data_IF_112731122972
#
_entry.id   IF_112731122972
#
_cell.length_a   1.000
_cell.length_b   1.000
_cell.length_c   1.000
_cell.angle_alpha   90.00
_cell.angle_beta   90.00
_cell.angle_gamma   90.00
#
_symmetry.space_group_name_H-M   'P 1'
#
loop_
_entity.id
_entity.type
_entity.pdbx_description
1 polymer ?
#
# COMPACT_ATOMS: atom_id res chain seq x y z
N UNK A 1 22.41 7.54 14.36
CA UNK A 1 21.83 6.26 13.80
C UNK A 1 20.54 6.58 14.24
N UNK A 2 19.44 7.17 13.42
CA UNK A 2 17.88 7.85 13.49
C UNK A 2 17.41 6.68 13.18
N UNK A 3 16.47 5.95 13.99
CA UNK A 3 15.66 5.16 13.67
C UNK A 3 14.44 5.85 13.70
N UNK A 4 13.61 6.51 12.91
CA UNK A 4 12.21 6.94 12.62
C UNK A 4 11.25 5.42 12.73
N UNK A 5 10.41 5.66 13.65
CA UNK A 5 9.01 5.21 13.34
C UNK A 5 9.04 3.11 12.97
N UNK A 6 9.09 2.87 14.25
CA UNK A 6 8.72 1.35 14.07
C UNK A 6 7.44 1.15 14.52
N UNK A 7 6.64 0.68 13.37
CA UNK A 7 5.18 0.13 13.58
C UNK A 7 5.27 -1.35 13.79
N UNK A 8 4.31 -1.74 14.89
CA UNK A 8 4.39 -3.22 15.15
C UNK A 8 2.92 -3.69 15.34
N UNK A 9 2.73 -4.86 14.30
CA UNK A 9 1.14 -5.52 14.67
C UNK A 9 1.33 -6.81 14.58
N UNK A 10 0.78 -7.45 15.71
CA UNK A 10 0.51 -9.04 15.99
C UNK A 10 2.17 -9.66 14.90
N UNK A 11 3.16 -9.49 15.67
CA UNK A 11 4.60 -10.11 15.44
C UNK A 11 5.24 -9.36 14.08
N UNK A 12 4.55 -8.72 13.74
CA UNK A 12 5.14 -8.60 12.18
C UNK A 12 5.19 -6.48 12.71
N UNK A 13 7.10 -6.19 12.40
CA UNK A 13 7.38 -4.88 12.22
C UNK A 13 7.66 -4.57 11.32
N UNK A 14 7.34 -3.22 10.87
CA UNK A 14 7.30 -2.48 9.49
C UNK A 14 8.24 -1.40 10.22
N UNK A 15 9.43 -1.30 9.00
CA UNK A 15 10.17 -0.18 9.02
C UNK A 15 10.75 -0.09 7.29
N UNK A 16 11.12 1.49 7.21
CA UNK A 16 11.93 1.98 6.19
C UNK A 16 13.33 1.51 6.15
N UNK A 17 14.02 1.33 4.88
CA UNK A 17 15.48 1.56 5.03
C UNK A 17 16.23 2.87 4.05
N UNK A 18 17.00 3.38 4.20
CA UNK A 18 17.13 4.32 3.39
C UNK A 18 18.55 3.96 3.20
N UNK A 19 19.08 4.31 1.32
CA UNK A 19 20.32 3.62 1.13
C UNK A 19 20.57 4.91 -0.07
N UNK A 20 21.80 5.51 -0.68
CA UNK A 20 22.32 6.11 -1.39
C UNK A 20 22.00 5.86 -3.09
N UNK A 21 21.67 4.92 -3.09
CA UNK A 21 21.21 4.47 -4.96
C UNK A 21 20.08 5.26 -5.55
N UNK A 22 19.70 5.33 -6.70
CA UNK A 22 18.59 5.40 -7.11
C UNK A 22 17.38 4.70 -7.70
N UNK A 23 18.02 3.31 -8.01
CA UNK A 23 17.30 2.26 -8.42
C UNK A 23 15.57 2.72 -8.23
N UNK A 24 14.88 2.00 -9.47
CA UNK A 24 13.07 2.12 -9.27
C UNK A 24 13.14 0.69 -7.94
N UNK A 25 13.75 -0.76 -8.33
CA UNK A 25 13.40 -1.60 -7.90
C UNK A 25 13.92 -1.38 -6.55
N UNK A 26 14.20 -0.73 -5.63
CA UNK A 26 14.55 -0.57 -4.50
C UNK A 26 13.47 -0.97 -3.27
N UNK A 27 13.97 -1.92 -2.87
CA UNK A 27 12.62 -2.92 -1.63
C UNK A 27 13.05 -2.07 -0.60
N UNK A 28 12.86 -0.90 -0.14
CA UNK A 28 12.74 0.06 1.16
C UNK A 28 11.92 -0.58 1.76
N UNK A 29 10.50 -0.75 1.53
CA UNK A 29 9.86 -0.98 2.93
C UNK A 29 9.27 -2.08 2.97
N UNK A 30 9.79 -2.75 4.13
CA UNK A 30 10.12 -4.33 4.68
C UNK A 30 9.01 -4.43 5.74
N UNK A 31 8.56 -5.26 6.24
CA UNK A 31 8.14 -6.17 7.04
C UNK A 31 8.47 -7.46 7.35
N UNK A 32 9.45 -7.27 8.60
CA UNK A 32 10.02 -8.57 9.68
C UNK A 32 8.76 -9.15 10.35
N UNK A 33 9.22 -10.27 10.38
CA UNK A 33 7.89 -11.39 10.94
C UNK A 33 8.88 -12.00 11.96
N UNK A 34 8.81 -11.42 13.23
CA UNK A 34 9.66 -11.51 15.00
C UNK A 34 9.55 -13.26 14.93
N UNK A 35 8.43 -14.05 14.23
CA UNK A 35 8.02 -15.42 14.99
C UNK A 35 9.03 -16.15 14.17
N UNK A 36 8.97 -15.95 12.64
CA UNK A 36 9.66 -17.10 11.57
C UNK A 36 11.02 -16.21 11.31
N UNK A 37 11.09 -15.02 11.01
CA UNK A 37 12.40 -14.23 10.83
C UNK A 37 12.16 -13.85 9.20
N UNK A 38 10.70 -14.25 9.36
CA UNK A 38 10.84 -13.91 7.63
C UNK A 38 10.85 -12.32 7.33
N UNK A 39 11.45 -11.81 6.32
CA UNK A 39 11.30 -10.35 5.69
C UNK A 39 10.83 -10.02 4.48
N UNK A 40 9.32 -9.91 4.36
CA UNK A 40 8.90 -9.56 3.28
C UNK A 40 8.99 -8.01 2.58
N UNK A 41 9.29 -7.62 1.54
CA UNK A 41 8.98 -6.31 0.66
C UNK A 41 7.56 -5.48 0.67
N UNK A 42 7.01 -4.71 1.07
CA UNK A 42 5.31 -4.15 0.99
C UNK A 42 5.37 -4.06 -0.50
N UNK A 43 6.05 -4.01 -1.84
CA UNK A 43 5.64 -4.27 -2.74
C UNK A 43 6.09 -5.21 -3.42
N UNK A 44 6.23 -6.08 -3.22
CA UNK A 44 5.93 -7.97 -3.20
C UNK A 44 4.46 -8.51 -2.76
N UNK A 45 4.01 -7.35 -2.25
CA UNK A 45 2.13 -7.95 -1.51
C UNK A 45 1.44 -7.40 -3.12
N UNK A 46 1.34 -8.92 -3.34
CA UNK A 46 0.14 -9.28 -4.76
C UNK A 46 -1.34 -8.66 -4.23
N UNK A 47 -2.54 -8.13 -4.81
CA UNK A 47 -3.58 -7.31 -4.96
C UNK A 47 -4.39 -9.45 -4.90
N UNK A 48 -5.36 -8.76 -3.55
CA UNK A 48 -6.33 -10.13 -3.45
C UNK A 48 -7.23 -9.86 -3.37
N UNK A 49 -8.46 -10.79 -2.91
CA UNK A 49 -9.52 -10.61 -3.20
C UNK A 49 -10.29 -9.65 -1.87
N UNK A 50 -9.31 -9.37 -1.02
CA UNK A 50 -9.22 -8.70 0.55
C UNK A 50 -9.39 -7.37 0.09
N UNK A 51 -7.99 -6.94 -0.74
CA UNK A 51 -7.56 -5.82 -1.14
C UNK A 51 -8.43 -5.51 -2.56
N UNK A 52 -9.47 -6.07 -2.83
CA UNK A 52 -10.32 -6.01 -4.09
C UNK A 52 -9.24 -5.75 -5.51
N UNK A 53 -8.02 -6.22 -5.24
CA UNK A 53 -7.37 -6.71 -6.58
C UNK A 53 -6.95 -5.13 -6.93
N UNK A 54 -6.99 -4.25 -5.86
CA UNK A 54 -5.86 -3.01 -5.75
C UNK A 54 -4.74 -3.15 -5.00
N UNK A 55 -3.57 -2.66 -5.13
CA UNK A 55 -2.42 -2.87 -4.26
C UNK A 55 -2.88 -2.24 -3.31
N UNK A 56 -1.82 -2.04 -2.44
CA UNK A 56 -1.19 -1.96 -1.14
C UNK A 56 -0.96 -0.47 -1.15
N UNK A 57 0.30 -0.18 -2.33
CA UNK A 57 0.85 1.07 -2.12
C UNK A 57 0.39 1.83 -3.65
N UNK A 58 0.87 2.82 -4.14
CA UNK A 58 0.41 2.85 -5.39
C UNK A 58 1.71 2.39 -6.31
N UNK A 59 2.27 1.76 -5.86
CA UNK A 59 3.19 0.85 -6.78
C UNK A 59 4.25 1.08 -7.62
N UNK A 60 4.76 2.26 -7.13
CA UNK A 60 5.63 2.91 -8.04
C UNK A 60 5.02 3.28 -9.22
N UNK A 61 4.16 3.59 -9.63
CA UNK A 61 2.74 4.06 -10.76
C UNK A 61 3.44 5.81 -10.96
N UNK A 62 3.81 6.40 -10.13
CA UNK A 62 4.18 8.11 -10.34
C UNK A 62 5.05 8.11 -9.69
N UNK A 63 6.05 9.18 -10.34
CA UNK A 63 7.06 9.66 -9.93
C UNK A 63 6.88 10.56 -8.14
N UNK A 64 5.66 11.40 -8.63
CA UNK A 64 5.17 12.84 -7.50
C UNK A 64 4.61 12.28 -6.20
N UNK A 65 4.10 11.27 -6.55
CA UNK A 65 3.03 10.57 -4.81
C UNK A 65 4.13 9.00 -4.65
N UNK A 66 5.28 8.93 -4.70
CA UNK A 66 6.19 7.80 -4.63
C UNK A 66 5.68 7.34 -2.92
N UNK A 67 4.70 6.48 -2.96
CA UNK A 67 4.19 6.21 -1.42
C UNK A 67 4.87 4.83 -1.33
N UNK A 68 5.67 4.70 -1.03
CA UNK A 68 7.02 3.12 -0.62
C UNK A 68 6.55 2.80 0.93
N UNK A 69 5.32 2.90 0.96
CA UNK A 69 5.15 2.10 2.41
C UNK A 69 3.72 2.87 3.43
N UNK A 70 3.84 2.69 4.78
CA UNK A 70 2.57 3.07 5.87
C UNK A 70 3.52 4.08 6.27
N UNK A 71 2.42 5.10 6.56
CA UNK A 71 2.66 6.66 7.10
C UNK A 71 2.42 6.41 8.12
N UNK A 72 1.74 5.31 8.82
CA UNK A 72 1.40 5.41 10.57
C UNK A 72 0.40 4.06 10.93
N UNK A 73 0.15 3.32 11.64
CA UNK A 73 -0.21 2.73 12.39
C UNK A 73 -1.12 2.90 13.77
N UNK A 74 -2.30 2.62 14.01
CA UNK A 74 -2.73 2.86 15.18
C UNK A 74 -3.14 1.48 16.21
N UNK A 75 -2.07 0.80 16.64
CA UNK A 75 -2.28 -0.45 17.30
C UNK A 75 -3.44 -1.66 16.41
N UNK A 76 -3.67 -1.27 15.04
CA UNK A 76 -4.64 -2.26 14.57
C UNK A 76 -4.78 -1.71 12.94
N UNK A 77 -4.36 -1.25 12.66
CA UNK A 77 -4.43 -0.93 11.12
C UNK A 77 -3.30 -0.12 10.74
N UNK A 78 -2.71 -0.08 9.55
CA UNK A 78 -1.60 0.12 8.65
C UNK A 78 -2.15 1.27 7.79
N UNK A 79 -1.94 2.31 7.77
CA UNK A 79 -2.38 3.51 6.47
C UNK A 79 -1.26 3.92 5.98
N UNK A 80 -1.93 4.17 5.08
CA UNK A 80 -1.27 4.28 3.47
C UNK A 80 -2.12 5.47 2.45
N UNK A 81 -1.38 6.06 1.96
CA UNK A 81 -2.58 7.33 0.45
C UNK A 81 -1.57 6.75 -0.66
N UNK A 82 -2.36 6.74 -1.50
CA UNK A 82 -1.97 7.06 -3.28
C UNK A 82 -2.85 8.20 -3.70
N UNK A 83 -2.54 8.72 -4.83
CA UNK A 83 -2.68 9.46 -5.65
C UNK A 83 -4.34 9.06 -6.41
N UNK A 84 -5.27 9.96 -6.08
CA UNK A 84 -6.95 9.33 -7.56
C UNK A 84 -5.75 8.91 -8.78
N UNK A 85 -4.88 10.03 -9.11
CA UNK A 85 -4.65 8.78 -10.05
C UNK A 85 -4.17 7.92 -10.37
N UNK A 86 -3.35 7.31 -9.38
CA UNK A 86 -2.92 6.20 -9.18
C UNK A 86 -4.32 5.19 -8.93
N UNK A 87 -5.16 5.03 -8.58
CA UNK A 87 -6.36 4.60 -7.68
C UNK A 87 -7.13 4.23 -9.60
N UNK A 88 -7.50 5.25 -10.54
CA UNK A 88 -7.77 5.37 -11.78
C UNK A 88 -7.18 4.38 -12.25
N UNK A 89 -6.14 4.34 -12.76
CA UNK A 89 -4.60 4.11 -13.24
C UNK A 89 -5.07 2.03 -12.65
N UNK A 90 -5.36 1.75 -11.75
CA UNK A 90 -5.56 0.19 -11.52
C UNK A 90 -7.13 -0.05 -12.00
N UNK A 91 -7.95 1.20 -11.63
CA UNK A 91 -9.50 0.40 -12.48
C UNK A 91 -9.44 0.30 -13.76
N UNK A 92 -8.80 0.67 -14.39
CA UNK A 92 -8.19 1.13 -16.26
C UNK A 92 -7.60 -0.29 -16.52
N UNK A 93 -6.60 -0.68 -15.89
CA UNK A 93 -6.22 -1.72 -15.56
C UNK A 93 -6.55 -3.20 -14.98
N UNK A 94 -7.37 -3.34 -14.40
CA UNK A 94 -8.69 -4.07 -14.02
C UNK A 94 -10.09 -4.31 -14.90
N UNK A 95 -10.39 -2.66 -16.13
CA UNK A 95 -11.42 -3.53 -16.51
C UNK A 95 -11.27 -4.29 -17.50
N UNK A 96 -12.70 -4.96 -17.66
CA UNK A 96 -12.70 -6.41 -18.42
C UNK A 96 -12.14 -7.60 -17.91
N UNK A 97 -12.00 -7.31 -16.11
CA UNK A 97 -11.41 -8.70 -15.23
C UNK A 97 -13.10 -9.14 -13.93
N UNK A 98 -13.86 -8.55 -14.71
CA UNK A 98 -14.83 -8.58 -14.00
C UNK A 98 -14.76 -8.26 -12.32
N UNK A 99 -13.72 -7.65 -12.10
CA UNK A 99 -13.59 -7.59 -10.16
C UNK A 99 -15.16 -6.48 -10.01
N UNK A 100 -15.12 -7.22 -8.51
CA UNK A 100 -16.21 -6.48 -7.53
C UNK A 100 -15.63 -5.88 -6.52
N UNK A 101 -16.00 -4.70 -6.78
CA UNK A 101 -15.55 -3.72 -5.88
C UNK A 101 -16.99 -2.88 -4.37
N UNK A 102 -16.55 -2.63 -3.35
CA UNK A 102 -17.39 -2.11 -2.40
C UNK A 102 -17.96 -1.23 -2.78
N UNK A 103 -19.02 -1.18 -2.49
CA UNK A 103 -20.14 0.13 -2.72
C UNK A 103 -19.29 1.43 -2.47
N UNK A 104 -18.07 1.63 -1.39
CA UNK A 104 -17.24 2.94 -1.19
C UNK A 104 -17.12 3.15 -2.42
N UNK A 105 -15.55 1.92 -2.90
CA UNK A 105 -14.98 2.47 -4.14
C UNK A 105 -16.04 2.62 -5.28
N UNK A 106 -17.29 2.02 -5.62
CA UNK A 106 -17.88 2.08 -6.86
C UNK A 106 -17.91 3.73 -6.69
N UNK A 107 -18.85 4.19 -5.63
CA UNK A 107 -19.08 5.80 -5.52
C UNK A 107 -18.23 6.48 -5.62
N UNK A 108 -16.77 5.99 -4.79
CA UNK A 108 -16.10 7.19 -5.55
C UNK A 108 -15.46 6.88 -7.15
N UNK A 109 -15.56 5.90 -7.88
CA UNK A 109 -14.91 6.08 -9.01
C UNK A 109 -16.79 6.74 -9.88
N UNK A 110 -17.54 6.76 -9.58
CA UNK A 110 -18.84 7.61 -9.97
C UNK A 110 -18.71 8.85 -9.68
N UNK A 111 -18.23 9.50 -8.95
CA UNK A 111 -18.42 10.82 -8.16
C UNK A 111 -17.19 11.35 -8.43
N UNK A 112 -15.78 10.73 -8.68
CA UNK A 112 -14.19 11.43 -8.59
C UNK A 112 -13.68 11.13 -9.80
N UNK A 113 -12.57 11.79 -10.09
CA UNK A 113 -11.69 11.60 -10.90
C UNK A 113 -10.34 11.53 -10.93
N UNK A 114 -9.52 11.64 -11.71
CA UNK A 114 -7.99 11.45 -11.84
C UNK A 114 -7.36 12.45 -11.11
N UNK A 115 -8.08 13.48 -11.40
CA UNK A 115 -7.61 14.97 -10.15
C UNK A 115 -7.99 15.45 -8.87
N UNK A 116 -8.88 13.95 -8.84
CA UNK A 116 -9.25 14.53 -7.15
C UNK A 116 -8.40 14.07 -6.05
N UNK A 117 -8.68 14.00 -4.88
CA UNK A 117 -7.62 14.53 -3.93
C UNK A 117 -7.12 12.96 -3.17
N UNK A 118 -5.80 13.13 -3.00
CA UNK A 118 -5.62 11.38 -2.94
C UNK A 118 -6.34 10.73 -2.07
N UNK A 119 -6.23 9.27 -1.80
CA UNK A 119 -7.03 8.77 -1.00
C UNK A 119 -6.43 7.97 -0.16
N UNK A 120 -7.15 7.94 1.35
CA UNK A 120 -6.22 7.03 2.29
C UNK A 120 -6.79 5.36 2.26
N UNK A 121 -5.42 4.43 2.49
CA UNK A 121 -5.72 3.08 2.58
C UNK A 121 -5.63 2.80 3.68
N UNK A 122 -6.60 2.07 4.74
CA UNK A 122 -6.70 1.83 5.53
C UNK A 122 -6.84 0.22 5.34
N UNK A 123 -5.31 -0.60 6.37
CA UNK A 123 -5.55 -2.14 5.54
C UNK A 123 -4.83 -2.88 7.30
N UNK A 124 -5.50 -3.65 7.62
CA UNK A 124 -5.76 -4.95 8.72
C UNK A 124 -5.11 -5.93 8.27
N UNK A 125 -3.58 -6.19 9.00
CA UNK A 125 -2.91 -7.44 9.04
C UNK A 125 -4.01 -8.49 9.21
N UNK A 126 -3.27 -9.86 8.69
CA UNK A 126 -4.02 -11.07 9.21
C UNK A 126 -3.51 -11.56 10.59
N UNK A 127 -4.91 -12.12 11.20
CA UNK A 127 -4.25 -12.59 12.54
C UNK A 127 -3.57 -13.83 12.32
N UNK A 128 -2.11 -14.16 12.58
CA UNK A 128 -1.26 -15.57 12.62
C UNK A 128 -2.55 -16.23 13.39
#
# INVERSE_FOLDING_TARGET
>A
MLVDENLSSCNNLFFKTASWSWTKDRKNALIYNVKNAALTSLTNIEPDSLSQYLPVTDAGYFYDFLNRGFHNFDGTHFYTSYSSLAMFSFKDLNEGKNRKYSVAIENYFKTSDKKSNPIIVKLKPKKD
#
